data_IF_452218045665
#
_entry.id   IF_452218045665
#
_cell.length_a   1.000
_cell.length_b   1.000
_cell.length_c   1.000
_cell.angle_alpha   90.00
_cell.angle_beta   90.00
_cell.angle_gamma   90.00
#
_symmetry.space_group_name_H-M   'P 1'
#
loop_
_entity.id
_entity.type
_entity.pdbx_description
1 polymer ?
#
# COMPACT_ATOMS: atom_id res chain seq x y z
N UNK A 1 6.38 -11.26 -22.23
CA UNK A 1 6.29 -10.00 -21.91
C UNK A 1 6.20 -10.24 -20.46
N UNK A 2 6.97 -9.49 -19.56
CA UNK A 2 6.67 -9.77 -17.92
C UNK A 2 6.01 -8.75 -17.26
N UNK A 3 5.10 -8.57 -16.97
CA UNK A 3 4.07 -7.40 -15.97
C UNK A 3 5.34 -6.82 -14.51
N UNK A 4 5.09 -6.01 -14.28
CA UNK A 4 5.87 -5.75 -12.82
C UNK A 4 4.03 -5.12 -12.27
N UNK A 5 4.75 -5.41 -11.06
CA UNK A 5 3.38 -5.33 -10.26
C UNK A 5 3.94 -4.10 -9.44
N UNK A 6 2.82 -2.96 -8.87
CA UNK A 6 3.34 -1.58 -8.60
C UNK A 6 2.09 -1.09 -7.39
N UNK A 7 2.73 -1.22 -6.10
CA UNK A 7 1.96 -0.62 -5.23
C UNK A 7 2.05 1.00 -5.12
N UNK A 8 0.45 1.39 -5.49
CA UNK A 8 0.67 3.26 -5.60
C UNK A 8 0.16 3.61 -4.50
N UNK A 9 1.23 4.56 -4.32
CA UNK A 9 0.81 5.62 -3.11
C UNK A 9 0.95 7.40 -3.35
N UNK A 10 0.28 7.36 -4.53
CA UNK A 10 0.27 8.80 -4.66
C UNK A 10 0.03 8.75 -6.47
N UNK A 11 -1.19 9.51 -6.88
CA UNK A 11 -1.11 10.08 -8.23
C UNK A 11 -0.61 11.44 -8.05
N UNK A 12 -0.07 12.01 -8.86
CA UNK A 12 0.67 13.17 -9.30
C UNK A 12 -0.50 14.06 -10.29
N UNK A 13 -1.01 14.88 -9.77
CA UNK A 13 -1.93 16.46 -10.54
C UNK A 13 -1.14 16.77 -11.16
N UNK A 14 0.14 16.31 -12.03
CA UNK A 14 1.00 17.13 -12.79
C UNK A 14 0.04 16.99 -14.51
N UNK A 15 0.43 18.20 -15.52
CA UNK A 15 -0.48 18.00 -16.31
C UNK A 15 -0.45 17.00 -17.37
N UNK A 16 -1.79 16.48 -17.81
CA UNK A 16 -1.49 15.26 -18.79
C UNK A 16 -2.65 15.25 -20.13
N UNK A 17 -2.30 14.26 -20.83
CA UNK A 17 -3.23 14.12 -21.75
C UNK A 17 -4.21 13.25 -21.31
N UNK A 18 -5.95 13.49 -21.80
CA UNK A 18 -6.79 12.96 -21.70
C UNK A 18 -6.27 11.26 -21.58
N UNK A 19 -6.93 10.37 -20.23
CA UNK A 19 -6.84 9.36 -20.16
C UNK A 19 -5.52 8.97 -19.17
N UNK A 20 -4.83 9.76 -19.43
CA UNK A 20 -3.22 9.35 -18.95
C UNK A 20 -2.93 9.62 -17.43
N UNK A 21 -2.26 9.60 -16.85
CA UNK A 21 -2.30 10.04 -15.20
C UNK A 21 -0.68 9.52 -15.00
N UNK A 22 0.22 10.13 -14.35
CA UNK A 22 1.25 10.32 -13.34
C UNK A 22 1.06 9.42 -12.24
N UNK A 23 1.52 8.66 -11.75
CA UNK A 23 1.55 7.97 -10.26
C UNK A 23 2.99 7.36 -9.93
N UNK A 24 2.94 7.50 -8.65
CA UNK A 24 4.30 7.49 -7.99
C UNK A 24 3.78 6.38 -7.17
N UNK A 25 4.75 5.23 -7.11
CA UNK A 25 4.57 3.89 -6.57
C UNK A 25 5.34 2.72 -6.49
N UNK A 26 5.87 1.77 -5.72
CA UNK A 26 6.53 0.92 -5.02
C UNK A 26 6.41 -0.20 -6.03
N UNK A 27 7.31 -0.12 -7.03
CA UNK A 27 7.97 -1.76 -7.55
C UNK A 27 7.78 -3.07 -6.77
N UNK A 28 7.12 -3.95 -6.76
CA UNK A 28 6.68 -5.37 -5.85
C UNK A 28 8.16 -6.43 -6.32
N UNK A 29 8.39 -6.97 -5.90
CA UNK A 29 9.18 -8.42 -5.71
C UNK A 29 8.18 -9.49 -5.84
N UNK A 30 8.70 -10.50 -6.31
CA UNK A 30 7.40 -11.54 -6.43
C UNK A 30 6.89 -12.18 -4.89
N UNK A 31 8.07 -11.58 -3.72
CA UNK A 31 7.66 -12.01 -2.54
C UNK A 31 6.52 -10.70 -1.96
N UNK A 32 6.53 -9.61 -3.06
CA UNK A 32 5.46 -8.43 -2.19
C UNK A 32 6.87 -7.38 -1.47
N UNK A 33 7.44 -7.26 -1.56
CA UNK A 33 8.81 -6.65 -0.72
C UNK A 33 8.87 -5.28 -1.90
N UNK A 34 8.87 -4.18 -1.43
CA UNK A 34 8.82 -3.06 -2.14
C UNK A 34 10.50 -3.04 -2.48
N UNK A 35 10.81 -3.15 -4.02
CA UNK A 35 12.21 -3.11 -4.77
C UNK A 35 12.77 -1.72 -4.80
N UNK A 36 11.82 -0.81 -5.64
CA UNK A 36 11.97 -0.26 -5.93
C UNK A 36 11.35 1.51 -6.18
N UNK A 37 11.30 2.61 -6.17
CA UNK A 37 10.25 3.49 -6.33
C UNK A 37 10.26 3.94 -8.02
N UNK A 38 9.08 4.64 -8.04
CA UNK A 38 9.39 4.71 -9.56
C UNK A 38 7.65 5.73 -9.72
N UNK A 39 7.84 6.62 -10.61
CA UNK A 39 7.27 7.54 -10.91
C UNK A 39 6.69 7.44 -12.07
N UNK A 40 5.40 7.17 -12.54
CA UNK A 40 5.18 6.21 -14.03
C UNK A 40 3.94 6.65 -14.67
N UNK A 41 3.95 7.28 -15.89
CA UNK A 41 3.37 7.89 -16.62
C UNK A 41 2.43 6.61 -17.74
N UNK A 42 1.08 6.35 -17.41
CA UNK A 42 0.37 5.62 -17.45
C UNK A 42 -0.87 5.40 -18.05
N UNK A 43 -1.67 4.96 -19.12
CA UNK A 43 -2.84 4.93 -19.45
C UNK A 43 -4.23 4.43 -18.46
N UNK A 44 -5.05 5.15 -17.96
CA UNK A 44 -5.83 4.40 -16.77
C UNK A 44 -6.78 3.36 -17.14
N UNK A 45 -7.20 3.44 -18.68
CA UNK A 45 -7.64 2.11 -18.90
C UNK A 45 -6.46 0.82 -19.09
N UNK A 46 -5.40 0.83 -19.32
CA UNK A 46 -4.82 -0.38 -19.59
C UNK A 46 -4.58 -0.61 -18.08
N UNK A 47 -4.61 -0.24 -16.93
CA UNK A 47 -4.42 -0.57 -15.44
C UNK A 47 -4.79 -1.75 -15.34
N UNK A 48 -4.30 -2.82 -14.87
CA UNK A 48 -5.04 -4.04 -14.56
C UNK A 48 -4.77 -4.35 -12.81
N UNK A 49 -5.85 -4.65 -11.95
CA UNK A 49 -6.03 -4.66 -10.70
C UNK A 49 -5.64 -6.20 -10.14
N UNK A 50 -4.49 -6.30 -9.65
CA UNK A 50 -4.48 -8.07 -9.07
C UNK A 50 -5.72 -7.77 -8.30
N UNK A 51 -6.37 -9.04 -7.83
CA UNK A 51 -7.28 -9.49 -6.78
C UNK A 51 -5.98 -8.81 -5.11
N UNK A 52 -6.28 -8.49 -4.36
CA UNK A 52 -6.32 -8.29 -3.24
C UNK A 52 -5.54 -9.50 -2.59
N UNK A 53 -4.17 -9.42 -2.23
CA UNK A 53 -4.38 -10.78 -1.40
C UNK A 53 -5.05 -10.81 0.27
N UNK A 54 -5.66 -12.10 0.04
CA UNK A 54 -6.37 -12.45 1.24
C UNK A 54 -5.70 -11.58 2.40
N UNK A 55 -6.48 -10.94 3.36
CA UNK A 55 -6.24 -9.89 4.70
C UNK A 55 -5.04 -11.35 5.20
N UNK A 56 -3.91 -10.59 5.46
CA UNK A 56 -2.95 -11.62 6.80
C UNK A 56 -3.80 -11.28 8.01
N UNK A 57 -4.39 -12.72 8.36
CA UNK A 57 -4.89 -12.76 9.56
C UNK A 57 -4.76 -11.72 10.50
N UNK A 58 -5.03 -10.56 10.60
CA UNK A 58 -4.96 -9.61 11.72
C UNK A 58 -4.27 -10.47 13.36
N UNK A 59 -3.49 -11.05 13.49
CA UNK A 59 -3.19 -11.64 15.03
C UNK A 59 -3.37 -10.39 15.80
N UNK A 60 -4.88 -11.07 16.58
CA UNK A 60 -5.01 -10.22 18.11
C UNK A 60 -4.45 -9.94 18.69
N UNK A 61 -3.93 -8.37 18.91
CA UNK A 61 -2.91 -8.36 20.13
C UNK A 61 -3.65 -8.50 21.24
N UNK A 62 -3.91 -9.11 21.34
CA UNK A 62 -4.66 -9.36 23.08
C UNK A 62 -4.22 -8.69 23.95
N UNK A 63 -3.78 -7.47 24.26
CA UNK A 63 -3.64 -6.17 24.94
C UNK A 63 -4.13 -7.39 25.97
N UNK A 64 -3.84 -7.41 27.03
CA UNK A 64 -4.17 -7.68 28.36
C UNK A 64 -4.28 -6.42 29.42
N UNK A 65 -5.60 -6.49 29.87
CA UNK A 65 -5.89 -5.40 30.41
C UNK A 65 -4.86 -4.95 31.76
N UNK A 66 -4.29 -3.99 31.68
CA UNK A 66 -3.16 -3.33 33.29
C UNK A 66 -4.62 -3.09 33.66
N UNK A 67 -4.22 -3.79 34.74
CA UNK A 67 -5.66 -3.91 35.98
C UNK A 67 -5.13 -2.48 37.03
N UNK A 68 -5.55 -1.14 36.88
CA UNK A 68 -4.89 0.10 37.59
C UNK A 68 -5.70 -0.23 38.84
N UNK A 69 -5.39 -0.88 40.03
CA UNK A 69 -5.21 -0.59 41.41
C UNK A 69 -5.09 0.80 42.20
N UNK A 70 -6.56 0.98 42.90
CA UNK A 70 -5.81 2.48 43.24
C UNK A 70 -4.35 2.60 44.57
N UNK A 71 -3.94 3.75 43.81
CA UNK A 71 -2.84 4.35 44.53
C UNK A 71 -3.86 4.80 45.97
N UNK A 72 -3.33 4.44 47.02
CA UNK A 72 -3.20 5.28 48.68
C UNK A 72 -2.26 6.48 48.54
N UNK A 73 -2.66 7.28 48.34
CA UNK A 73 -1.74 8.95 48.83
C UNK A 73 -1.88 9.01 50.42
N UNK A 74 -0.93 8.64 51.11
CA UNK A 74 -0.92 9.16 52.71
C UNK A 74 -0.22 10.38 52.91
#
# INVERSE_FOLDING_TARGET
MRPIFVRVIRVLDWPTYDGWLWIDGYQLAAKGAAVARRSLFVMSAGLIWPDPPAPAARRPTTGAPIKRGPVRVG
#
